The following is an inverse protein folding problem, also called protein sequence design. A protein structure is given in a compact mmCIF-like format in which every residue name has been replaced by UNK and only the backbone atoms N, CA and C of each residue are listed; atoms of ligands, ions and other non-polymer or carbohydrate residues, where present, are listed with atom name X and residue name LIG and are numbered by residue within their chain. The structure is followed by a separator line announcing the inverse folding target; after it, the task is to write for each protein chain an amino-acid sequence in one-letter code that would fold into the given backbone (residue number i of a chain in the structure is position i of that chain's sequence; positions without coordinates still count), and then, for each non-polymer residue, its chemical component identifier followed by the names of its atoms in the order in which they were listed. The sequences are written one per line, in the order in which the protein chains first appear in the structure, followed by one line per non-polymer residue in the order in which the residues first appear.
data_IF_858281793716
#
_entry.id   IF_858281793716
#
_cell.length_a   1.000
_cell.length_b   1.000
_cell.length_c   1.000
_cell.angle_alpha   90.00
_cell.angle_beta   90.00
_cell.angle_gamma   90.00
#
_symmetry.space_group_name_H-M   'P 1'
#
loop_
_entity.id
_entity.type
_entity.pdbx_description
1 polymer ?
#
# COMPACT_ATOMS: atom_id res chain seq x y z
N UNK A 1 -10.79 -33.05 29.20
CA UNK A 1 -10.23 -33.32 27.88
C UNK A 1 -11.18 -34.72 28.05
N UNK A 2 -12.02 -35.63 28.93
CA UNK A 2 -12.61 -36.98 28.53
C UNK A 2 -14.32 -36.27 28.17
N UNK A 3 -14.56 -35.38 27.75
CA UNK A 3 -15.34 -34.83 26.77
C UNK A 3 -15.09 -35.05 25.10
N UNK A 4 -14.27 -34.53 25.08
CA UNK A 4 -13.23 -34.80 23.63
C UNK A 4 -12.92 -36.23 23.22
N UNK A 5 -12.74 -37.28 24.62
CA UNK A 5 -12.27 -38.76 24.22
C UNK A 5 -13.89 -39.33 23.83
N UNK A 6 -14.60 -38.76 24.49
CA UNK A 6 -15.82 -39.65 24.66
C UNK A 6 -16.80 -39.26 22.69
N UNK A 7 -16.09 -38.70 22.38
CA UNK A 7 -16.96 -38.07 20.79
C UNK A 7 -17.00 -39.65 19.66
N UNK A 8 -17.90 -39.82 19.43
CA UNK A 8 -17.58 -41.10 18.35
C UNK A 8 -16.98 -40.54 17.11
N UNK A 9 -16.17 -40.96 16.05
CA UNK A 9 -14.97 -41.21 14.92
C UNK A 9 -15.32 -40.39 14.33
N UNK A 10 -16.84 -40.03 14.11
CA UNK A 10 -17.67 -38.89 12.93
C UNK A 10 -17.30 -37.54 13.17
N UNK A 11 -17.40 -37.57 14.71
CA UNK A 11 -17.82 -36.30 15.66
C UNK A 11 -16.40 -35.71 15.20
N UNK A 12 -15.60 -36.24 15.87
CA UNK A 12 -13.78 -35.92 15.89
C UNK A 12 -13.34 -35.74 14.41
N UNK A 13 -13.84 -36.35 13.75
CA UNK A 13 -13.84 -36.06 11.64
C UNK A 13 -14.22 -34.40 11.84
N UNK A 14 -15.34 -34.28 12.18
CA UNK A 14 -16.05 -32.89 11.79
C UNK A 14 -15.50 -31.35 12.53
N UNK A 15 -15.20 -31.84 13.75
CA UNK A 15 -13.91 -31.09 14.67
C UNK A 15 -13.05 -31.04 14.66
N UNK A 16 -12.18 -31.86 13.51
CA UNK A 16 -10.87 -32.13 12.89
C UNK A 16 -11.37 -30.33 11.94
N UNK A 17 -12.41 -30.60 10.71
CA UNK A 17 -12.50 -30.38 10.03
C UNK A 17 -12.63 -28.67 10.71
N UNK A 18 -13.58 -28.62 11.54
CA UNK A 18 -13.52 -27.27 12.11
C UNK A 18 -12.29 -26.56 11.78
N UNK A 19 -11.59 -27.42 12.66
CA UNK A 19 -10.59 -26.66 13.17
C UNK A 19 -9.57 -26.33 12.03
N UNK A 20 -9.19 -27.15 10.95
CA UNK A 20 -8.64 -26.87 9.95
C UNK A 20 -9.41 -25.95 9.04
N UNK A 21 -10.77 -26.03 8.87
CA UNK A 21 -10.94 -24.70 8.12
C UNK A 21 -10.90 -23.27 8.72
N UNK A 22 -10.97 -23.09 10.56
CA UNK A 22 -10.60 -21.91 11.08
C UNK A 22 -9.04 -21.70 10.81
N UNK A 23 -8.12 -22.15 10.76
CA UNK A 23 -6.78 -22.58 10.54
C UNK A 23 -6.37 -21.70 8.92
N UNK A 24 -7.13 -22.02 7.96
CA UNK A 24 -6.98 -21.68 6.65
C UNK A 24 -7.55 -20.23 6.71
N UNK A 25 -8.93 -20.13 7.05
CA UNK A 25 -9.14 -18.65 7.27
C UNK A 25 -8.27 -17.54 7.98
N UNK A 26 -7.96 -17.75 8.88
CA UNK A 26 -6.71 -17.16 10.19
C UNK A 26 -5.64 -16.55 9.23
N UNK A 27 -5.15 -17.61 8.04
CA UNK A 27 -3.78 -17.27 7.48
C UNK A 27 -3.60 -16.91 5.61
N UNK A 28 -5.48 -16.87 5.74
CA UNK A 28 -6.01 -16.08 4.30
C UNK A 28 -6.39 -14.51 4.99
N UNK A 29 -6.60 -14.74 6.09
CA UNK A 29 -7.29 -12.86 6.14
C UNK A 29 -5.81 -12.56 7.04
N UNK A 30 -5.20 -13.05 7.89
CA UNK A 30 -3.87 -12.68 8.13
C UNK A 30 -3.27 -12.33 6.75
N UNK A 31 -2.76 -12.70 5.77
CA UNK A 31 -1.90 -12.35 4.76
C UNK A 31 -2.54 -11.32 3.66
N UNK A 32 -4.18 -11.11 3.55
CA UNK A 32 -4.79 -9.89 3.23
C UNK A 32 -4.70 -8.81 4.18
N UNK A 33 -4.71 -9.05 5.45
CA UNK A 33 -4.88 -7.66 6.07
C UNK A 33 -3.19 -6.93 6.24
N UNK A 34 -2.38 -8.08 6.47
CA UNK A 34 -0.92 -7.65 6.20
C UNK A 34 -0.86 -6.59 5.01
N UNK A 35 -0.71 -6.72 3.75
CA UNK A 35 -1.15 -6.25 2.21
C UNK A 35 -1.21 -4.71 3.21
N UNK A 36 -0.53 -3.90 3.65
CA UNK A 36 -0.63 -2.44 3.83
C UNK A 36 -0.26 -2.03 2.81
N UNK A 37 -1.08 -1.13 2.07
CA UNK A 37 -0.34 -0.23 0.77
C UNK A 37 -1.04 1.01 0.67
N UNK A 38 -0.61 1.76 -0.68
CA UNK A 38 -1.75 3.27 -0.59
C UNK A 38 -2.54 2.98 -1.27
N UNK A 39 -3.71 3.58 -0.56
CA UNK A 39 -5.15 3.51 -1.15
C UNK A 39 -5.21 4.70 -2.14
N UNK A 40 -5.44 4.35 -3.50
CA UNK A 40 -5.82 5.28 -4.53
C UNK A 40 -7.26 5.06 -5.03
N UNK A 41 -7.98 5.93 -5.70
CA UNK A 41 -9.10 5.57 -6.25
C UNK A 41 -9.73 4.48 -6.18
N UNK A 42 -10.04 4.10 -4.65
CA UNK A 42 -10.79 3.26 -4.23
C UNK A 42 -9.96 1.49 -4.46
N UNK A 43 -8.62 1.86 -4.89
CA UNK A 43 -7.64 0.46 -4.76
C UNK A 43 -6.35 0.75 -4.32
N UNK A 44 -5.94 -0.11 -3.52
CA UNK A 44 -5.07 -0.50 -2.75
C UNK A 44 -3.90 -1.01 -3.68
N UNK A 45 -2.68 0.24 -3.68
CA UNK A 45 -1.36 -0.30 -4.42
C UNK A 45 -0.81 -0.98 -3.87
N UNK A 46 -0.35 -1.85 -3.44
CA UNK A 46 0.28 -3.00 -2.57
C UNK A 46 2.31 -2.61 -3.25
N UNK A 47 2.69 -2.09 -2.06
CA UNK A 47 4.18 -1.94 -2.29
C UNK A 47 5.31 -3.22 -2.25
N UNK A 48 5.76 -3.21 -3.30
CA UNK A 48 7.22 -4.07 -3.87
C UNK A 48 8.21 -3.84 -3.98
N UNK A 49 9.24 -4.26 -3.07
CA UNK A 49 10.71 -3.84 -3.27
C UNK A 49 11.10 -4.24 -4.95
N UNK A 50 11.52 -3.05 -5.72
CA UNK A 50 12.33 -3.78 -6.88
C UNK A 50 13.67 -3.17 -7.13
N UNK A 51 14.53 -3.24 -6.60
CA UNK A 51 15.93 -2.96 -6.67
C UNK A 51 15.55 -1.96 -5.61
N UNK A 52 16.29 -0.82 -5.94
CA UNK A 52 16.83 0.44 -4.42
C UNK A 52 15.17 0.98 -4.47
N UNK A 53 14.34 0.93 -5.77
CA UNK A 53 13.23 1.67 -5.98
C UNK A 53 11.76 0.52 -4.87
N UNK A 54 10.79 1.76 -4.70
CA UNK A 54 9.53 0.82 -4.49
C UNK A 54 8.47 1.22 -5.55
N UNK A 55 7.67 -0.02 -5.71
CA UNK A 55 6.88 -0.04 -6.82
C UNK A 55 5.67 -0.22 -6.17
N UNK A 56 5.04 0.66 -5.89
CA UNK A 56 3.42 0.55 -5.72
C UNK A 56 2.55 0.03 -6.95
N UNK A 57 1.93 -1.23 -6.69
CA UNK A 57 1.16 -1.80 -8.09
C UNK A 57 -0.32 -2.15 -7.50
N UNK A 58 -1.17 -1.62 -8.40
CA UNK A 58 -2.28 -2.33 -8.69
C UNK A 58 -3.31 -2.11 -9.67
N UNK A 59 -4.63 -2.21 -9.53
CA UNK A 59 -5.63 -1.91 -10.98
C UNK A 59 -6.54 -0.84 -10.21
N UNK A 60 -6.30 0.39 -11.15
CA UNK A 60 -7.62 1.36 -11.43
C UNK A 60 -8.14 1.51 -12.37
N UNK A 61 -9.52 1.24 -11.60
CA UNK A 61 -10.55 1.17 -12.52
C UNK A 61 -10.26 0.23 -13.84
N UNK A 62 -9.86 -0.97 -13.16
CA UNK A 62 -8.85 -2.31 -14.35
C UNK A 62 -8.04 -2.42 -15.15
N UNK A 63 -7.45 -0.86 -15.20
CA UNK A 63 -6.58 -0.70 -15.98
C UNK A 63 -5.00 -1.12 -14.61
N UNK A 64 -4.21 -1.61 -15.19
CA UNK A 64 -3.24 -1.86 -14.52
C UNK A 64 -2.14 -0.26 -14.13
N UNK A 65 -1.95 -0.35 -13.14
CA UNK A 65 -1.00 1.10 -12.87
C UNK A 65 0.00 0.81 -11.91
N UNK A 66 1.09 1.65 -11.86
CA UNK A 66 2.51 1.59 -11.07
C UNK A 66 2.55 2.89 -10.21
N UNK A 67 2.67 2.89 -9.10
CA UNK A 67 3.01 4.14 -8.61
C UNK A 67 5.21 4.11 -8.25
N UNK A 68 6.17 4.13 -9.02
CA UNK A 68 7.19 3.94 -8.91
C UNK A 68 8.03 5.26 -8.05
N UNK A 69 8.30 4.98 -6.58
CA UNK A 69 9.20 5.42 -5.36
C UNK A 69 10.65 5.57 -5.74
N UNK A 70 11.70 6.31 -6.13
CA UNK A 70 13.11 5.51 -6.31
C UNK A 70 13.67 6.49 -5.22
N UNK A 71 14.78 6.09 -4.91
CA UNK A 71 15.48 6.22 -3.59
C UNK A 71 15.62 7.87 -3.34
N UNK A 72 16.00 8.43 -4.47
CA UNK A 72 16.18 9.69 -4.58
C UNK A 72 14.78 10.78 -4.47
N UNK A 73 13.81 10.15 -4.05
CA UNK A 73 12.29 10.45 -3.85
C UNK A 73 11.38 10.85 -5.09
N UNK A 74 12.29 10.76 -6.26
CA UNK A 74 11.31 10.73 -7.67
C UNK A 74 10.17 9.98 -7.51
N UNK A 75 9.17 10.18 -7.95
CA UNK A 75 7.91 9.74 -8.27
C UNK A 75 7.50 9.85 -9.75
N UNK A 76 7.36 8.15 -9.99
CA UNK A 76 6.83 8.18 -11.61
C UNK A 76 5.49 7.43 -11.40
N UNK A 77 4.11 8.19 -11.89
CA UNK A 77 2.95 7.39 -12.16
C UNK A 77 2.81 6.37 -13.20
N UNK A 78 2.53 5.64 -13.31
CA UNK A 78 1.96 4.82 -14.83
C UNK A 78 0.42 4.42 -14.88
N UNK A 79 -0.36 4.00 -15.60
CA UNK A 79 -1.57 3.63 -15.70
C UNK A 79 -1.87 3.48 -17.22
N UNK A 80 -1.92 2.46 -17.38
CA UNK A 80 -1.70 1.70 -19.01
C UNK A 80 -0.64 2.36 -19.83
N UNK A 81 -0.94 2.79 -20.83
CA UNK A 81 0.14 3.40 -21.57
C UNK A 81 0.52 4.61 -21.11
N UNK A 82 -0.16 5.23 -20.28
CA UNK A 82 0.20 7.30 -19.64
C UNK A 82 1.28 6.80 -18.70
N UNK A 83 2.24 7.63 -18.71
CA UNK A 83 3.28 8.08 -18.05
C UNK A 83 3.21 9.41 -17.31
N UNK A 84 3.21 9.52 -16.28
CA UNK A 84 3.09 10.89 -15.42
C UNK A 84 4.18 10.96 -14.47
N UNK A 85 4.83 12.26 -14.62
CA UNK A 85 6.21 12.71 -14.31
C UNK A 85 7.07 12.65 -14.89
N UNK A 86 8.47 12.59 -14.17
CA UNK A 86 8.94 12.28 -12.92
C UNK A 86 8.86 13.58 -12.38
N UNK A 87 8.43 13.13 -10.97
CA UNK A 87 7.92 14.05 -9.94
C UNK A 87 9.28 14.50 -8.99
N UNK A 88 9.80 15.14 -8.72
CA UNK A 88 10.65 15.58 -7.56
C UNK A 88 9.99 16.64 -6.25
N UNK A 89 9.86 16.39 -4.92
CA UNK A 89 9.88 17.42 -4.17
C UNK A 89 11.22 18.16 -3.61
N UNK A 90 10.80 19.23 -3.38
CA UNK A 90 11.99 20.15 -2.66
C UNK A 90 11.38 21.36 -1.99
N UNK A 91 12.03 20.75 -0.96
CA UNK A 91 11.76 22.13 0.65
C UNK A 91 12.11 23.02 0.19
N UNK A 92 11.16 24.42 -0.12
CA UNK A 92 11.67 25.90 -0.05
C UNK A 92 10.92 26.72 1.01
N UNK A 93 11.64 27.22 1.75
CA UNK A 93 10.86 28.42 2.74
C UNK A 93 9.93 29.34 2.23
N UNK A 94 10.52 29.43 0.98
CA UNK A 94 9.60 30.39 0.14
C UNK A 94 8.22 30.18 -0.82
N UNK A 95 8.19 29.10 -0.65
CA UNK A 95 6.61 28.74 -1.07
C UNK A 95 5.72 28.64 -0.01
N UNK A 96 5.91 29.81 1.34
CA UNK A 96 5.26 29.40 2.39
C UNK A 96 5.03 30.83 2.51
N UNK A 97 3.15 31.23 2.26
CA UNK A 97 2.54 32.29 1.70
C UNK A 97 3.10 33.39 3.02
N UNK A 98 3.66 34.44 2.10
CA UNK A 98 4.41 35.28 3.34
C UNK A 98 3.04 36.17 4.18
N UNK A 99 1.51 36.18 3.70
CA UNK A 99 0.38 36.44 4.91
C UNK A 99 0.03 35.98 6.09
N UNK A 100 0.59 34.57 5.98
CA UNK A 100 -0.06 33.40 7.20
C UNK A 100 0.62 33.79 8.14
N UNK A 101 -0.01 34.07 9.44
CA UNK A 101 0.45 34.18 11.07
C UNK A 101 1.24 33.00 11.65
N UNK A 102 0.78 31.89 10.63
CA UNK A 102 1.36 30.33 11.29
C UNK A 102 2.67 29.83 10.00
N UNK A 103 3.60 31.10 9.89
CA UNK A 103 4.41 30.84 8.75
C UNK A 103 5.62 30.07 9.38
N UNK A 104 5.93 30.52 10.50
CA UNK A 104 6.89 29.44 11.55
C UNK A 104 6.69 28.58 11.72
N UNK A 105 5.43 27.77 11.36
CA UNK A 105 5.15 26.02 11.61
C UNK A 105 5.08 25.32 10.29
N UNK A 106 5.18 26.05 9.25
CA UNK A 106 5.05 25.61 8.22
C UNK A 106 6.30 25.03 7.62
N UNK A 107 6.02 23.65 6.93
CA UNK A 107 7.10 23.21 5.64
C UNK A 107 6.59 23.90 4.25
N UNK A 108 7.63 24.93 3.60
CA UNK A 108 7.05 25.15 2.04
C UNK A 108 7.40 24.22 1.04
N UNK A 109 7.03 23.27 0.43
CA UNK A 109 7.08 22.47 -0.41
C UNK A 109 6.92 22.92 -2.09
N UNK A 110 7.80 22.74 -2.75
CA UNK A 110 7.86 22.90 -4.73
C UNK A 110 7.33 21.55 -4.96
N UNK A 111 7.01 21.12 -5.85
CA UNK A 111 6.60 20.02 -7.08
C UNK A 111 6.87 20.17 -8.31
N UNK A 112 8.17 19.87 -8.90
CA UNK A 112 8.44 19.71 -9.83
C UNK A 112 8.49 18.86 -10.77
N UNK A 113 7.79 18.83 -12.23
CA UNK A 113 8.08 17.81 -13.09
C UNK A 113 8.98 18.18 -14.27
N UNK A 114 9.40 16.71 -14.19
CA UNK A 114 10.34 16.71 -15.13
C UNK A 114 11.88 17.14 -14.51
N UNK A 115 12.67 17.64 -15.89
CA UNK A 115 13.79 18.29 -15.65
C UNK A 115 13.87 20.24 -15.42
N UNK A 116 12.39 20.87 -15.36
CA UNK A 116 12.48 22.04 -14.84
C UNK A 116 12.86 22.51 -13.49
N UNK A 117 13.95 22.74 -13.47
CA UNK A 117 14.41 23.63 -12.43
C UNK A 117 14.15 25.23 -12.22
#
# INVERSE_FOLDING_TARGET
MERIKSLNGYQKCVLIFMVTMAMVFAVVYSIIISKVGFEYKNTILVPSKENDSTLYSGKIQGQQAYFTVSEDKTVIFQQGDRTYGPYTRKEDPTAISKDEEMSEYMTGVELHQGEDL
#
